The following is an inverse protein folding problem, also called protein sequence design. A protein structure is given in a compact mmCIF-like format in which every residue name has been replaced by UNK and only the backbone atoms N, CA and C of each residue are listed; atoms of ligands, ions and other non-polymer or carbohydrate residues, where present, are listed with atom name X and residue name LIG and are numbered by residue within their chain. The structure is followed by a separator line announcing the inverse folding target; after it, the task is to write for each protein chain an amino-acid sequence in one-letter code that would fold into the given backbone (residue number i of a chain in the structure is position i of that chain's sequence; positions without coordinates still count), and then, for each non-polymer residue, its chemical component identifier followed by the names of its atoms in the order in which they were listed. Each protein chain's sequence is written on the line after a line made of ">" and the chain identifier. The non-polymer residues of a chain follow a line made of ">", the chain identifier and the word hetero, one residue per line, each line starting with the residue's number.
data_IF_130388371721
#
_entry.id   IF_130388371721
#
_cell.length_a   1.000
_cell.length_b   1.000
_cell.length_c   1.000
_cell.angle_alpha   90.00
_cell.angle_beta   90.00
_cell.angle_gamma   90.00
#
_symmetry.space_group_name_H-M   'P 1'
#
loop_
_entity.id
_entity.type
_entity.pdbx_description
1 polymer ?
#
# COMPACT_ATOMS: atom_id res chain seq x y z
N UNK A 1 -16.21 -6.89 10.31
CA UNK A 1 -16.27 -7.29 11.16
C UNK A 1 -16.01 -7.41 13.23
N UNK A 2 -17.11 -7.02 13.98
CA UNK A 2 -16.84 -6.75 15.36
C UNK A 2 -15.52 -7.95 15.64
N UNK A 3 -14.46 -6.97 16.19
CA UNK A 3 -13.48 -7.98 16.80
C UNK A 3 -13.80 -9.01 17.84
N UNK A 4 -13.39 -9.48 18.69
CA UNK A 4 -13.24 -10.90 19.55
C UNK A 4 -13.93 -10.90 20.76
N UNK A 5 -13.44 -9.91 21.39
CA UNK A 5 -14.21 -9.06 22.54
C UNK A 5 -15.34 -8.18 22.71
N UNK A 6 -15.73 -7.74 21.64
CA UNK A 6 -17.04 -6.98 21.30
C UNK A 6 -18.19 -7.87 22.15
N UNK A 7 -18.40 -9.31 22.06
CA UNK A 7 -18.91 -9.93 22.74
C UNK A 7 -19.17 -9.72 24.43
N UNK A 8 -18.06 -9.79 24.79
CA UNK A 8 -17.74 -9.35 26.40
C UNK A 8 -18.38 -7.96 26.92
N UNK A 9 -18.27 -6.79 25.85
CA UNK A 9 -18.78 -5.50 26.39
C UNK A 9 -20.11 -5.63 26.90
N UNK A 10 -20.29 -4.55 27.50
CA UNK A 10 -22.00 -4.16 28.02
C UNK A 10 -22.77 -3.86 27.13
N UNK A 11 -23.73 -3.93 27.00
CA UNK A 11 -24.65 -2.72 26.38
C UNK A 11 -24.29 -1.07 25.84
N UNK A 12 -24.09 -0.48 26.31
CA UNK A 12 -23.85 1.08 26.50
C UNK A 12 -22.15 0.71 25.91
N UNK A 13 -21.16 -0.17 26.28
CA UNK A 13 -20.26 -0.09 25.69
C UNK A 13 -20.20 -0.63 23.76
N UNK A 14 -21.18 -1.62 23.36
CA UNK A 14 -21.32 -1.65 22.49
C UNK A 14 -22.12 -1.21 21.94
N UNK A 15 -22.63 0.02 21.97
CA UNK A 15 -23.49 0.96 22.05
C UNK A 15 -22.45 2.16 21.51
N UNK A 16 -21.61 2.33 21.92
CA UNK A 16 -19.94 3.38 21.71
C UNK A 16 -19.07 2.95 20.62
N UNK A 17 -18.67 1.52 21.05
CA UNK A 17 -18.35 0.72 19.75
C UNK A 17 -18.85 1.02 18.50
N UNK A 18 -20.08 0.88 18.53
CA UNK A 18 -20.69 0.67 16.91
C UNK A 18 -20.76 2.02 16.26
N UNK A 19 -20.75 3.22 17.76
CA UNK A 19 -20.75 4.51 17.02
C UNK A 19 -19.43 5.02 16.52
N UNK A 20 -18.47 4.64 16.95
CA UNK A 20 -16.87 4.06 16.85
C UNK A 20 -17.18 3.79 15.64
N UNK A 21 -17.21 2.72 15.47
CA UNK A 21 -17.24 1.66 13.80
C UNK A 21 -17.30 2.54 12.58
N UNK A 22 -19.12 3.02 13.06
CA UNK A 22 -19.37 3.96 11.62
C UNK A 22 -18.79 4.93 11.23
N UNK A 23 -17.55 5.55 11.62
CA UNK A 23 -16.95 6.48 11.03
C UNK A 23 -15.72 5.79 10.65
N UNK A 24 -15.90 6.11 9.28
CA UNK A 24 -14.13 5.06 8.61
C UNK A 24 -13.42 6.37 8.18
N UNK A 25 -13.63 7.19 7.78
CA UNK A 25 -12.77 9.02 7.46
C UNK A 25 -13.20 10.01 8.49
N UNK A 26 -11.52 10.61 8.38
CA UNK A 26 -11.32 11.48 9.05
C UNK A 26 -10.76 12.62 7.76
N UNK A 27 -11.48 13.63 7.50
CA UNK A 27 -11.17 14.75 6.17
C UNK A 27 -10.68 15.93 6.89
N UNK A 28 -9.08 15.63 6.65
CA UNK A 28 -8.33 16.96 6.32
C UNK A 28 -8.92 18.36 5.61
N UNK A 29 -9.25 19.53 5.83
CA UNK A 29 -10.00 20.34 4.97
C UNK A 29 -8.46 20.65 3.83
N UNK A 30 -7.11 20.94 4.12
CA UNK A 30 -5.56 21.17 3.48
C UNK A 30 -4.64 20.34 4.01
N UNK A 31 -4.46 19.24 3.94
CA UNK A 31 -3.50 17.98 4.33
C UNK A 31 -2.35 18.32 4.00
N UNK A 32 -2.05 18.98 2.79
CA UNK A 32 -1.16 19.28 2.29
C UNK A 32 -0.30 20.46 3.16
N UNK A 33 -0.68 21.53 3.63
CA UNK A 33 -0.43 22.39 4.42
C UNK A 33 0.49 21.95 5.91
N UNK A 34 0.10 20.51 6.15
CA UNK A 34 0.95 19.63 7.25
C UNK A 34 1.89 18.78 6.28
N UNK A 35 2.02 18.59 5.02
CA UNK A 35 3.31 17.69 4.51
C UNK A 35 4.45 18.04 5.48
N UNK A 36 5.38 19.57 4.98
CA UNK A 36 6.21 20.21 5.64
C UNK A 36 6.61 19.58 7.36
N UNK A 37 5.29 19.69 7.78
CA UNK A 37 5.34 19.12 9.59
C UNK A 37 5.84 17.46 9.33
N UNK A 38 4.98 16.93 8.59
CA UNK A 38 5.31 15.17 8.80
C UNK A 38 6.94 15.26 8.23
N UNK A 39 7.40 16.07 7.17
CA UNK A 39 9.18 15.79 6.50
C UNK A 39 9.93 16.11 7.79
N UNK A 40 9.47 17.32 8.09
CA UNK A 40 10.95 17.81 9.13
C UNK A 40 10.21 16.56 10.72
N UNK A 41 8.99 16.12 10.80
CA UNK A 41 8.95 15.01 12.10
C UNK A 41 10.09 13.88 11.39
N UNK A 42 10.14 13.45 10.35
CA UNK A 42 11.07 12.21 9.24
C UNK A 42 12.17 12.50 9.65
N UNK A 43 12.85 13.78 9.57
CA UNK A 43 14.14 14.28 9.79
C UNK A 43 14.81 14.49 10.92
N UNK A 44 13.53 15.08 11.94
CA UNK A 44 14.09 15.16 13.40
C UNK A 44 13.86 13.38 14.32
N UNK A 45 13.47 12.43 13.47
CA UNK A 45 13.39 11.26 14.00
C UNK A 45 14.57 10.04 13.34
N UNK A 46 15.16 10.69 12.06
CA UNK A 46 16.33 9.75 11.68
C UNK A 46 17.53 10.88 12.10
N UNK A 47 17.86 11.93 13.02
CA UNK A 47 18.64 12.54 13.60
C UNK A 47 18.96 11.79 14.95
N UNK A 48 18.05 10.74 15.53
CA UNK A 48 17.64 10.43 16.94
C UNK A 48 17.71 11.57 17.64
N UNK A 49 17.69 12.93 17.76
CA UNK A 49 17.64 13.75 18.78
C UNK A 49 16.09 13.72 19.19
N UNK A 50 16.32 13.67 20.83
CA UNK A 50 14.29 13.46 21.83
C UNK A 50 13.95 14.62 21.82
N UNK A 51 15.10 15.42 21.88
CA UNK A 51 14.07 16.96 21.63
C UNK A 51 13.42 17.52 20.30
N UNK A 52 13.87 17.41 19.01
CA UNK A 52 13.83 18.16 17.78
C UNK A 52 12.95 17.07 17.56
N UNK A 53 12.35 15.70 18.04
CA UNK A 53 11.41 14.79 17.80
C UNK A 53 10.33 15.34 18.26
N UNK A 54 10.63 15.66 20.00
CA UNK A 54 9.40 16.10 20.54
C UNK A 54 8.90 17.04 19.87
N UNK A 55 9.74 18.27 19.66
CA UNK A 55 8.97 19.66 18.94
C UNK A 55 8.51 19.41 17.48
N UNK A 56 8.88 18.61 16.57
CA UNK A 56 8.54 18.31 15.54
C UNK A 56 6.78 17.17 15.94
N UNK A 57 7.27 16.15 16.52
CA UNK A 57 5.76 15.82 17.02
C UNK A 57 4.61 16.48 17.51
N UNK A 58 5.23 17.86 18.32
CA UNK A 58 3.89 18.54 19.02
C UNK A 58 3.61 19.70 17.87
N UNK A 59 4.39 20.08 16.83
CA UNK A 59 4.16 20.79 16.11
C UNK A 59 3.07 19.96 15.04
N UNK A 60 3.13 18.82 14.60
CA UNK A 60 2.19 17.93 13.76
C UNK A 60 0.72 17.94 14.43
N UNK A 61 0.85 17.12 15.35
CA UNK A 61 -0.36 17.41 16.18
C UNK A 61 -1.32 18.52 16.24
N UNK A 62 -0.28 19.83 16.55
CA UNK A 62 -0.73 20.90 16.66
C UNK A 62 -1.64 21.15 15.42
N UNK A 63 -0.80 20.88 14.57
CA UNK A 63 -1.30 21.03 13.31
C UNK A 63 -2.82 20.38 12.79
N UNK A 64 -2.23 19.33 13.23
CA UNK A 64 -3.57 18.00 13.48
C UNK A 64 -5.00 18.91 14.25
N UNK A 65 -4.98 19.41 14.98
CA UNK A 65 -5.88 19.20 16.13
C UNK A 65 -6.53 20.94 15.68
N UNK A 66 -5.78 22.08 15.04
CA UNK A 66 -6.22 22.83 14.31
C UNK A 66 -7.06 22.55 13.09
N UNK A 67 -6.57 22.09 12.47
CA UNK A 67 -7.28 21.45 10.89
C UNK A 67 -8.63 20.72 11.30
N UNK A 68 -8.57 20.04 12.23
CA UNK A 68 -9.72 19.25 12.59
C UNK A 68 -10.62 19.93 13.70
N UNK A 69 -10.31 21.05 14.06
CA UNK A 69 -10.92 22.29 15.31
C UNK A 69 -10.97 21.27 16.72
N UNK A 70 -10.43 20.96 16.53
CA UNK A 70 -9.77 20.16 18.37
C UNK A 70 -9.12 20.84 19.21
N UNK A 71 -9.02 20.67 20.36
CA UNK A 71 -8.36 21.10 21.34
C UNK A 71 -6.79 20.85 21.65
N UNK A 72 -6.03 21.59 21.87
CA UNK A 72 -4.91 21.33 21.80
C UNK A 72 -4.51 20.71 22.88
N UNK A 73 -3.31 19.49 22.68
CA UNK A 73 -2.69 18.45 23.33
C UNK A 73 -1.13 18.41 23.59
N UNK A 74 -0.73 18.36 24.92
CA UNK A 74 0.29 18.58 25.29
C UNK A 74 1.19 16.39 24.65
N UNK A 75 2.12 17.12 24.18
CA UNK A 75 3.09 15.91 23.89
C UNK A 75 4.56 16.02 24.29
N UNK A 76 4.78 14.49 24.97
CA UNK A 76 5.78 14.14 25.48
C UNK A 76 6.23 13.34 24.55
N UNK A 77 7.70 12.74 24.35
CA UNK A 77 9.06 11.67 23.28
C UNK A 77 9.89 11.37 24.51
N UNK A 78 9.39 10.11 24.46
CA UNK A 78 10.34 9.12 25.89
C UNK A 78 11.23 8.52 25.19
N UNK A 79 12.73 8.02 25.59
CA UNK A 79 13.41 7.29 25.30
C UNK A 79 13.24 5.77 24.87
N UNK A 80 12.98 4.82 25.72
CA UNK A 80 12.06 3.67 25.74
C UNK A 80 10.98 3.48 26.40
N UNK A 81 10.53 2.30 25.55
CA UNK A 81 9.13 1.89 26.04
C UNK A 81 9.28 0.96 27.24
N UNK A 82 8.07 1.32 28.14
CA UNK A 82 8.31 0.23 29.40
C UNK A 82 8.00 -1.43 28.74
N UNK A 83 8.65 -1.86 29.46
CA UNK A 83 8.08 -3.54 29.05
C UNK A 83 7.17 -3.98 30.05
N UNK A 84 5.98 -4.64 29.51
CA UNK A 84 4.99 -4.96 30.62
C UNK A 84 4.43 -6.32 30.06
N UNK A 85 3.93 -7.00 30.56
CA UNK A 85 3.17 -8.57 30.45
C UNK A 85 1.98 -8.80 29.69
N UNK A 86 1.26 -7.42 29.89
CA UNK A 86 -0.06 -7.06 29.15
C UNK A 86 -0.01 -6.00 27.77
N UNK A 87 1.15 -6.23 27.29
CA UNK A 87 1.16 -6.08 25.66
C UNK A 87 2.34 -4.61 25.38
N UNK A 88 2.42 -5.05 24.01
CA UNK A 88 3.41 -3.79 23.64
C UNK A 88 2.49 -2.19 23.93
N UNK A 89 2.93 -1.21 24.27
CA UNK A 89 2.30 -0.21 24.15
C UNK A 89 3.01 0.76 23.07
N UNK A 90 2.24 1.09 22.01
CA UNK A 90 3.05 1.52 20.92
C UNK A 90 2.53 3.61 21.19
N UNK A 91 1.77 4.16 21.44
CA UNK A 91 1.68 4.92 22.43
C UNK A 91 1.04 4.87 23.70
N UNK A 92 0.48 6.31 24.37
CA UNK A 92 0.02 6.64 25.42
C UNK A 92 -0.83 7.99 25.26
N UNK A 93 -1.99 8.12 25.26
CA UNK A 93 -3.22 8.82 25.38
C UNK A 93 -4.09 9.08 26.50
N UNK A 94 -3.24 10.28 27.37
CA UNK A 94 -4.30 10.66 28.85
C UNK A 94 -5.01 11.57 29.08
N UNK A 95 -6.56 11.33 29.38
CA UNK A 95 -7.24 12.19 29.21
C UNK A 95 -8.05 12.17 31.19
N UNK A 96 -6.63 12.43 32.15
CA UNK A 96 -7.33 12.22 33.59
C UNK A 96 -7.77 13.84 33.75
N UNK A 97 -9.28 13.81 34.50
CA UNK A 97 -9.49 14.97 35.26
C UNK A 97 -8.53 15.48 36.09
N UNK A 98 -8.60 17.26 35.68
CA UNK A 98 -8.04 17.83 36.17
C UNK A 98 -6.27 18.07 35.97
N UNK A 99 -6.06 17.57 34.54
CA UNK A 99 -4.51 17.21 33.91
C UNK A 99 -4.73 17.74 32.88
N UNK A 100 -3.68 18.28 32.11
CA UNK A 100 -3.60 18.65 30.67
C UNK A 100 -3.98 17.55 29.97
N UNK A 101 -4.25 17.31 28.65
CA UNK A 101 -4.25 15.85 27.82
C UNK A 101 -3.26 15.68 27.07
N UNK A 102 -3.12 14.91 27.19
CA UNK A 102 -1.23 14.34 26.93
C UNK A 102 -1.05 12.94 26.28
N UNK A 103 -0.34 13.38 24.83
CA UNK A 103 0.39 12.15 23.85
C UNK A 103 1.52 11.86 24.34
N UNK A 104 1.82 10.58 24.51
CA UNK A 104 3.46 9.69 25.21
C UNK A 104 3.37 9.47 23.48
N UNK A 105 4.76 9.56 23.11
CA UNK A 105 5.10 8.53 22.33
C UNK A 105 6.82 8.14 22.55
N UNK A 106 7.28 7.20 22.28
CA UNK A 106 8.41 6.07 22.07
C UNK A 106 9.16 6.33 21.19
N UNK A 107 10.15 6.98 20.80
CA UNK A 107 11.27 7.14 19.64
C UNK A 107 12.49 5.63 19.18
N UNK A 108 12.60 4.71 20.03
CA UNK A 108 13.24 3.41 20.18
C UNK A 108 12.37 2.61 20.92
N UNK A 109 12.74 1.31 19.94
CA UNK A 109 12.48 0.17 20.57
C UNK A 109 12.64 -0.45 21.69
N UNK A 110 11.44 -1.14 22.47
CA UNK A 110 11.95 -1.77 23.18
C UNK A 110 13.00 -2.68 23.52
N UNK A 111 13.34 -3.85 22.94
CA UNK A 111 14.37 -4.81 22.61
C UNK A 111 15.46 -4.44 22.28
N UNK A 112 15.67 -4.17 21.07
CA UNK A 112 16.78 -3.16 20.29
C UNK A 112 17.61 -1.96 20.94
N UNK A 113 16.47 -0.80 21.31
CA UNK A 113 16.95 0.71 21.78
C UNK A 113 16.83 0.84 20.30
N UNK A 114 16.56 0.51 18.77
CA UNK A 114 16.93 1.15 17.94
C UNK A 114 15.70 2.30 17.63
N UNK A 115 16.14 3.44 17.05
CA UNK A 115 15.05 4.34 16.64
C UNK A 115 14.10 3.79 15.74
N UNK A 116 12.78 4.10 16.23
CA UNK A 116 12.13 3.26 15.19
C UNK A 116 11.79 3.95 14.06
N UNK A 117 11.08 2.66 12.66
CA UNK A 117 11.07 3.45 11.31
C UNK A 117 10.22 4.30 11.37
N UNK A 118 10.13 5.34 10.72
CA UNK A 118 9.42 6.54 10.46
C UNK A 118 7.94 6.67 10.46
N UNK A 119 7.71 5.83 9.51
CA UNK A 119 5.96 4.94 9.11
C UNK A 119 5.04 4.59 10.20
N UNK A 120 6.17 3.75 11.19
CA UNK A 120 6.18 2.97 12.11
C UNK A 120 5.55 4.42 13.30
N UNK A 121 6.37 5.21 13.45
CA UNK A 121 6.37 6.00 14.13
C UNK A 121 5.20 7.03 14.12
N UNK A 122 5.22 7.40 12.86
CA UNK A 122 3.73 8.40 12.64
C UNK A 122 2.57 7.79 12.32
N UNK A 123 2.62 6.39 12.60
CA UNK A 123 1.06 5.36 12.74
C UNK A 123 0.53 5.21 14.01
N UNK A 124 1.69 5.55 15.03
CA UNK A 124 1.70 5.46 16.62
C UNK A 124 1.21 6.64 16.74
N UNK A 125 1.41 7.96 15.98
CA UNK A 125 1.47 9.51 16.70
C UNK A 125 0.00 9.35 16.47
N UNK A 126 -0.74 9.19 14.87
CA UNK A 126 -2.45 9.37 14.25
C UNK A 126 -3.16 8.26 15.64
N UNK A 127 -2.80 6.95 15.76
CA UNK A 127 -3.17 5.97 16.70
C UNK A 127 -3.57 6.87 17.89
N UNK A 128 -2.93 8.04 18.47
CA UNK A 128 -3.10 8.45 19.72
C UNK A 128 -3.66 9.80 19.59
N UNK A 129 -3.33 10.49 18.51
CA UNK A 129 -4.91 11.42 17.72
C UNK A 129 -6.18 11.09 17.50
N UNK A 130 -6.52 9.88 17.17
CA UNK A 130 -7.39 9.08 17.10
C UNK A 130 -8.24 8.45 18.46
N UNK A 131 -7.32 8.70 19.50
CA UNK A 131 -8.33 8.59 20.51
C UNK A 131 -8.48 9.96 21.13
N UNK A 132 -7.67 10.97 20.75
CA UNK A 132 -8.38 12.23 21.07
C UNK A 132 -9.30 13.18 20.26
N UNK A 133 -9.34 12.59 19.13
CA UNK A 133 -10.58 12.85 18.39
C UNK A 133 -11.76 12.03 18.83
N UNK A 134 -11.92 10.76 19.15
CA UNK A 134 -13.09 9.88 19.81
C UNK A 134 -13.65 10.70 21.26
N UNK A 135 -12.58 11.03 22.19
CA UNK A 135 -12.85 11.40 23.06
C UNK A 135 -13.48 13.24 22.75
N UNK A 136 -13.00 14.18 22.13
CA UNK A 136 -13.27 15.75 21.96
C UNK A 136 -14.01 15.74 21.02
N UNK A 137 -13.68 14.99 19.88
CA UNK A 137 -14.05 16.00 18.34
C UNK A 137 -15.67 14.81 18.43
N UNK A 138 -15.76 13.47 18.35
CA UNK A 138 -16.83 13.01 18.45
C UNK A 138 -17.55 12.50 19.90
N UNK A 139 -16.79 12.70 21.05
CA UNK A 139 -17.48 13.05 22.34
C UNK A 139 -17.69 11.43 22.71
N UNK A 140 -17.19 10.59 22.25
CA UNK A 140 -17.59 9.06 22.55
C UNK A 140 -17.20 9.08 24.77
N UNK A 141 -17.81 8.87 24.60
CA UNK A 141 -17.14 8.10 26.60
C UNK A 141 -15.80 7.25 26.50
N UNK A 142 -16.06 6.36 25.48
CA UNK A 142 -15.16 5.69 25.93
C UNK A 142 -14.42 5.56 24.21
N UNK A 143 -12.82 5.01 24.16
CA UNK A 143 -12.53 4.87 22.31
C UNK A 143 -12.06 3.43 22.60
N UNK A 144 -12.78 2.81 21.25
CA UNK A 144 -12.34 1.54 21.33
C UNK A 144 -11.70 1.12 20.11
N UNK A 145 -10.74 0.45 19.88
CA UNK A 145 -10.08 -0.07 18.89
C UNK A 145 -11.40 -0.56 17.66
N UNK A 146 -11.89 -0.49 17.42
CA UNK A 146 -12.78 -0.46 15.99
C UNK A 146 -12.15 -0.84 14.70
N UNK A 147 -12.89 -1.66 13.61
CA UNK A 147 -12.46 -1.41 12.54
C UNK A 147 -12.65 -0.08 11.99
N UNK A 148 -13.69 0.89 11.97
CA UNK A 148 -13.67 2.40 12.25
C UNK A 148 -12.79 2.83 12.63
N UNK A 149 -12.20 2.52 13.75
CA UNK A 149 -10.85 3.46 14.29
C UNK A 149 -9.55 2.84 13.28
N UNK A 150 -9.55 2.04 13.24
CA UNK A 150 -8.33 1.79 11.97
C UNK A 150 -8.28 2.58 10.96
N UNK A 151 -9.57 2.70 9.87
CA UNK A 151 -9.73 3.58 9.13
C UNK A 151 -9.92 4.55 9.33
N UNK A 152 -9.98 5.32 10.50
CA UNK A 152 -9.72 6.68 10.61
C UNK A 152 -8.42 6.81 10.89
N UNK A 153 -7.23 5.88 11.63
CA UNK A 153 -6.06 6.37 11.12
C UNK A 153 -5.69 5.96 9.86
N UNK A 154 -6.00 5.33 9.39
CA UNK A 154 -5.39 5.11 7.87
C UNK A 154 -5.71 6.40 7.28
N UNK A 155 -7.00 6.66 7.37
CA UNK A 155 -7.22 8.14 6.61
C UNK A 155 -6.18 9.28 6.62
N UNK A 156 -6.02 9.53 7.63
CA UNK A 156 -5.06 10.74 8.01
C UNK A 156 -3.84 10.37 7.20
N UNK A 157 -3.38 8.89 7.93
CA UNK A 157 -1.95 8.85 7.46
C UNK A 157 -1.92 8.79 6.10
N UNK A 158 -2.60 8.80 5.25
CA UNK A 158 -2.65 8.72 3.58
C UNK A 158 -3.09 9.97 2.94
N UNK A 159 -3.53 10.72 3.93
CA UNK A 159 -3.67 12.07 3.67
C UNK A 159 -2.62 13.15 3.91
N UNK A 160 -1.90 12.49 4.94
CA UNK A 160 -0.27 13.19 5.17
C UNK A 160 0.72 12.48 4.46
N UNK A 161 1.20 11.39 4.48
CA UNK A 161 2.39 10.95 3.91
C UNK A 161 1.10 10.27 2.58
N UNK A 162 1.49 10.73 1.20
CA UNK A 162 0.84 11.21 0.02
C UNK A 162 2.35 9.71 -0.49
N UNK A 163 1.55 8.69 -0.29
CA UNK A 163 2.61 7.80 -0.64
C UNK A 163 3.61 8.15 -2.08
N UNK A 164 5.05 7.39 -1.76
CA UNK A 164 5.57 7.77 -2.80
C UNK A 164 5.31 6.59 -3.41
N UNK A 165 3.44 6.07 -4.31
CA UNK A 165 3.31 5.59 -5.30
C UNK A 165 4.37 6.56 -6.44
N UNK A 166 5.06 6.40 -7.00
CA UNK A 166 5.48 6.93 -8.41
C UNK A 166 3.99 6.66 -8.73
N UNK A 167 3.05 7.97 -8.78
CA UNK A 167 1.84 8.07 -9.43
C UNK A 167 1.58 6.79 -10.96
N UNK A 168 1.51 6.11 -10.00
CA UNK A 168 1.34 4.90 -11.11
C UNK A 168 0.31 5.24 -12.00
N UNK A 169 -0.05 5.67 -13.63
CA UNK A 169 -0.96 6.23 -13.98
C UNK A 169 -2.09 4.67 -14.07
N UNK A 170 -3.18 5.34 -13.97
CA UNK A 170 -4.11 4.19 -13.62
C UNK A 170 -4.58 4.08 -14.85
N UNK A 171 -5.33 2.57 -15.11
CA UNK A 171 -5.38 1.90 -16.26
C UNK A 171 -6.06 2.79 -17.08
N UNK A 172 -7.19 3.13 -16.60
CA UNK A 172 -7.81 4.31 -17.83
C UNK A 172 -6.61 5.44 -18.22
N UNK A 173 -6.20 6.04 -17.43
CA UNK A 173 -5.08 7.16 -17.85
C UNK A 173 -3.89 6.62 -19.08
N UNK A 174 -3.44 5.39 -18.85
CA UNK A 174 -2.74 4.76 -19.53
C UNK A 174 -3.46 4.55 -21.33
N UNK A 175 -4.84 3.79 -20.79
CA UNK A 175 -5.56 3.95 -22.24
C UNK A 175 -5.65 5.17 -23.03
N UNK A 176 -5.35 6.11 -22.28
CA UNK A 176 -5.76 7.31 -22.73
C UNK A 176 -4.30 7.65 -24.26
N UNK A 177 -3.13 7.34 -23.78
CA UNK A 177 -1.72 7.41 -24.36
C UNK A 177 -1.76 6.88 -25.58
N UNK A 178 -1.14 6.88 -26.69
CA UNK A 178 -0.73 6.47 -27.92
C UNK A 178 -0.58 4.72 -27.34
N UNK A 179 -0.64 4.19 -28.29
CA UNK A 179 -0.55 2.66 -28.17
C UNK A 179 0.72 2.29 -28.41
N UNK A 180 1.60 2.84 -29.02
CA UNK A 180 3.24 3.27 -29.51
C UNK A 180 4.13 3.64 -28.24
N UNK A 181 3.13 4.45 -27.19
CA UNK A 181 3.89 4.59 -26.12
C UNK A 181 3.86 3.38 -24.95
N UNK A 182 3.03 2.83 -25.07
CA UNK A 182 2.44 1.48 -24.12
C UNK A 182 3.25 0.46 -24.72
N UNK A 183 3.42 0.11 -26.06
CA UNK A 183 4.30 -1.31 -26.17
C UNK A 183 5.84 -0.60 -26.12
N UNK A 184 6.59 0.43 -26.50
CA UNK A 184 7.65 1.08 -25.91
C UNK A 184 7.78 0.85 -24.77
N UNK A 185 6.82 0.98 -23.69
CA UNK A 185 6.78 0.88 -21.98
C UNK A 185 6.90 -0.73 -21.60
N UNK A 186 6.26 -1.58 -22.03
CA UNK A 186 6.59 -2.85 -22.29
C UNK A 186 7.80 -3.31 -22.96
N UNK A 187 8.33 -2.84 -23.53
CA UNK A 187 9.59 -3.43 -24.24
C UNK A 187 10.64 -3.43 -23.37
N UNK A 188 10.70 -2.42 -21.96
CA UNK A 188 11.68 -2.46 -21.13
C UNK A 188 11.56 -3.20 -19.76
N UNK A 189 10.56 -3.68 -19.61
CA UNK A 189 9.87 -4.40 -18.50
C UNK A 189 11.12 -5.37 -18.28
N UNK A 190 11.32 -5.92 -19.44
CA UNK A 190 12.51 -7.26 -18.85
C UNK A 190 13.68 -7.23 -18.79
N UNK A 191 14.42 -5.76 -19.02
CA UNK A 191 15.57 -5.34 -18.76
C UNK A 191 15.78 -4.87 -17.19
N UNK A 192 15.07 -3.76 -17.04
CA UNK A 192 13.98 -3.41 -15.57
C UNK A 192 13.88 -4.70 -14.42
N UNK A 193 13.87 -5.61 -14.87
CA UNK A 193 13.21 -6.71 -14.39
C UNK A 193 15.30 -7.27 -14.09
N UNK A 194 15.80 -7.46 -14.88
CA UNK A 194 17.12 -8.08 -15.00
C UNK A 194 18.02 -7.14 -14.07
N UNK A 195 18.04 -5.83 -14.25
CA UNK A 195 18.20 -4.75 -13.20
C UNK A 195 18.39 -4.82 -11.96
N UNK A 196 17.01 -5.38 -11.46
CA UNK A 196 16.64 -5.24 -10.24
C UNK A 196 17.02 -6.83 -9.64
N UNK A 197 17.23 -8.07 -10.29
CA UNK A 197 17.57 -9.30 -10.04
C UNK A 197 18.56 -9.29 -9.78
N UNK A 198 20.07 -8.28 -10.56
CA UNK A 198 21.40 -8.67 -10.27
C UNK A 198 22.07 -8.38 -9.35
N UNK A 199 22.66 -9.41 -9.23
CA UNK A 199 23.80 -9.33 -7.77
C UNK A 199 22.82 -10.05 -6.38
N UNK A 200 21.64 -10.48 -6.41
CA UNK A 200 20.50 -11.17 -5.60
C UNK A 200 20.97 -12.45 -5.93
N UNK A 201 20.83 -12.87 -4.10
CA UNK A 201 20.73 -14.42 -4.15
C UNK A 201 19.76 -14.88 -4.21
N UNK A 202 19.28 -16.28 -4.38
CA UNK A 202 18.10 -16.87 -4.59
C UNK A 202 17.00 -16.74 -2.95
N UNK A 203 18.07 -16.60 -1.73
CA UNK A 203 17.37 -16.61 -0.77
C UNK A 203 16.73 -15.21 -0.33
N UNK A 204 17.17 -14.07 -0.95
CA UNK A 204 16.77 -12.69 -1.35
C UNK A 204 15.78 -12.63 -1.79
N UNK A 205 15.43 -13.27 -3.22
CA UNK A 205 14.35 -13.30 -4.14
C UNK A 205 13.28 -14.05 -3.97
N UNK A 206 13.88 -15.06 -2.73
CA UNK A 206 12.12 -15.96 -2.49
C UNK A 206 11.71 -15.43 -1.46
N UNK A 207 12.34 -14.46 -0.69
CA UNK A 207 11.70 -13.86 0.49
C UNK A 207 10.48 -13.06 0.41
N UNK A 208 9.66 -14.01 1.04
CA UNK A 208 7.69 -12.69 1.08
C UNK A 208 8.34 -11.39 1.94
N UNK A 209 7.50 -10.25 1.96
CA UNK A 209 7.63 -9.05 2.98
C UNK A 209 6.61 -9.81 4.05
N UNK A 210 5.34 -10.29 3.70
CA UNK A 210 4.60 -10.59 4.68
C UNK A 210 3.97 -11.98 3.72
N UNK A 211 2.85 -12.42 4.69
CA UNK A 211 1.50 -13.51 4.36
C UNK A 211 1.46 -13.21 3.05
N UNK A 212 0.87 -11.99 3.06
CA UNK A 212 -0.20 -11.75 1.51
C UNK A 212 0.67 -11.02 0.43
N UNK A 213 2.05 -10.96 0.52
CA UNK A 213 2.29 -10.48 -0.43
C UNK A 213 3.60 -11.02 -1.16
N UNK A 214 3.29 -11.33 -2.76
CA UNK A 214 4.44 -12.17 -2.91
C UNK A 214 6.11 -11.69 -3.13
N UNK A 215 6.83 -12.46 -3.13
CA UNK A 215 8.55 -12.46 -3.14
C UNK A 215 8.68 -11.92 -4.53
N UNK A 216 10.18 -11.05 -4.98
CA UNK A 216 10.24 -10.92 -6.15
C UNK A 216 10.19 -12.40 -7.32
N UNK A 217 10.80 -13.34 -6.42
CA UNK A 217 10.57 -14.82 -7.22
C UNK A 217 9.50 -14.90 -7.80
N UNK A 218 8.36 -14.81 -7.06
CA UNK A 218 6.89 -15.27 -7.23
C UNK A 218 6.28 -14.12 -7.98
N UNK A 219 7.20 -13.00 -7.94
CA UNK A 219 6.62 -11.97 -8.83
C UNK A 219 6.69 -12.06 -10.56
N UNK A 220 8.49 -12.24 -10.38
CA UNK A 220 8.85 -12.47 -11.86
C UNK A 220 8.51 -14.09 -12.61
N UNK A 221 8.17 -14.81 -12.16
CA UNK A 221 6.98 -16.11 -12.42
C UNK A 221 5.80 -16.13 -12.60
N UNK A 222 5.14 -15.44 -12.03
CA UNK A 222 3.87 -14.62 -11.97
C UNK A 222 3.68 -13.43 -14.12
N UNK A 223 4.39 -12.73 -13.96
CA UNK A 223 5.08 -11.62 -15.05
C UNK A 223 5.00 -12.93 -16.55
N UNK A 224 5.92 -13.47 -16.29
CA UNK A 224 6.37 -14.63 -16.95
C UNK A 224 4.53 -15.68 -17.75
N UNK A 225 3.72 -16.25 -17.07
CA UNK A 225 2.86 -17.01 -17.04
C UNK A 225 1.39 -15.68 -17.46
N UNK A 226 1.66 -14.85 -17.48
CA UNK A 226 0.79 -13.60 -17.42
C UNK A 226 0.81 -13.39 -18.96
N UNK A 227 2.29 -13.28 -19.60
CA UNK A 227 2.62 -13.49 -21.09
C UNK A 227 1.22 -14.47 -21.71
N UNK A 228 0.92 -15.69 -21.21
CA UNK A 228 0.10 -16.77 -21.52
C UNK A 228 -1.08 -16.53 -21.85
N UNK A 229 -1.58 -15.65 -20.83
CA UNK A 229 -2.66 -15.41 -20.72
C UNK A 229 -3.16 -14.23 -21.39
N UNK A 230 -1.94 -12.72 -21.60
CA UNK A 230 -2.31 -12.10 -22.41
C UNK A 230 -2.06 -11.97 -23.74
N UNK A 231 -1.26 -13.41 -24.53
CA UNK A 231 -1.11 -13.24 -25.56
C UNK A 231 -2.47 -14.18 -26.12
N UNK A 232 -3.31 -15.09 -25.13
CA UNK A 232 -4.41 -15.74 -25.78
C UNK A 232 -5.37 -15.16 -25.92
N UNK A 233 -5.78 -14.30 -25.22
CA UNK A 233 -6.59 -12.91 -25.39
C UNK A 233 -6.77 -12.12 -26.75
N UNK A 234 -4.90 -11.75 -26.98
CA UNK A 234 -4.87 -11.25 -28.46
C UNK A 234 -4.94 -11.63 -28.89
N UNK A 235 -4.94 -13.06 -29.11
CA UNK A 235 -5.22 -14.06 -30.41
C UNK A 235 -6.70 -14.28 -30.60
N UNK A 236 -7.31 -13.98 -29.65
CA UNK A 236 -8.96 -14.40 -29.68
C UNK A 236 -9.44 -13.39 -30.11
N UNK A 237 -8.91 -12.09 -29.98
CA UNK A 237 -9.44 -10.80 -30.17
C UNK A 237 -9.69 -10.38 -31.65
N UNK A 238 -8.17 -11.29 -32.36
CA UNK A 238 -7.94 -11.03 -34.24
C UNK A 238 -8.45 -12.71 -34.28
N UNK A 239 -9.00 -13.69 -34.26
CA UNK A 239 -9.34 -14.54 -34.76
C UNK A 239 -11.01 -14.16 -34.67
N UNK A 240 -11.80 -13.56 -33.51
CA UNK A 240 -12.97 -13.88 -33.42
C UNK A 240 -13.54 -12.73 -33.17
N UNK A 241 -14.93 -12.70 -33.29
CA UNK A 241 -15.67 -11.33 -32.83
C UNK A 241 -16.34 -10.94 -31.27
N UNK A 242 -15.77 -10.26 -31.11
CA UNK A 242 -16.16 -9.30 -29.92
C UNK A 242 -15.92 -10.50 -28.86
N UNK A 243 -14.94 -12.11 -28.55
CA UNK A 243 -14.73 -13.19 -27.73
C UNK A 243 -14.86 -12.47 -25.96
N UNK A 244 -15.78 -13.54 -25.45
CA UNK A 244 -15.59 -13.49 -23.70
C UNK A 244 -14.00 -13.81 -23.39
N UNK A 245 -13.25 -12.87 -22.59
CA UNK A 245 -12.14 -13.30 -21.99
C UNK A 245 -11.92 -14.44 -20.75
N UNK A 246 -11.18 -15.64 -20.97
CA UNK A 246 -11.25 -16.72 -19.86
C UNK A 246 -11.11 -15.68 -18.55
N UNK A 247 -11.54 -15.86 -17.73
CA UNK A 247 -11.32 -15.45 -16.39
C UNK A 247 -9.62 -16.10 -15.74
N UNK A 248 -8.59 -15.20 -15.17
CA UNK A 248 -7.94 -16.02 -15.06
C UNK A 248 -7.34 -15.87 -13.01
N UNK A 249 -7.15 -17.21 -13.02
CA UNK A 249 -7.02 -17.77 -11.37
C UNK A 249 -6.39 -17.51 -11.12
N UNK A 250 -5.15 -16.27 -11.15
CA UNK A 250 -3.73 -15.69 -10.73
C UNK A 250 -3.50 -15.88 -9.26
N UNK A 251 -4.00 -16.01 -8.70
CA UNK A 251 -3.77 -16.41 -7.06
C UNK A 251 -3.32 -18.08 -6.68
N UNK A 252 -4.44 -18.79 -7.71
CA UNK A 252 -4.24 -20.81 -7.33
C UNK A 252 -2.78 -20.62 -8.14
N UNK A 253 -2.59 -20.65 -9.42
CA UNK A 253 -1.21 -20.48 -10.09
C UNK A 253 0.18 -20.59 -9.29
N UNK A 254 -0.11 -19.73 -8.52
CA UNK A 254 1.92 -19.10 -7.63
C UNK A 254 1.41 -21.02 -6.83
N UNK A 255 0.75 -21.16 -6.33
CA UNK A 255 0.65 -22.69 -5.07
C UNK A 255 0.38 -24.03 -6.36
N UNK A 256 -0.03 -24.02 -7.91
CA UNK A 256 -0.37 -25.01 -8.39
C UNK A 256 1.02 -25.29 -8.91
N UNK A 257 1.52 -23.87 -9.68
CA UNK A 257 3.06 -24.08 -10.84
C UNK A 257 3.77 -23.99 -9.46
N UNK A 258 3.89 -24.11 -8.04
CA UNK A 258 4.88 -24.07 -7.75
C UNK A 258 6.49 -22.50 -7.58
N UNK A 259 5.51 -21.39 -7.43
CA UNK A 259 6.73 -20.84 -8.02
C UNK A 259 7.59 -20.29 -7.41
N UNK A 260 7.27 -20.81 -5.76
CA UNK A 260 8.48 -20.81 -4.88
C UNK A 260 9.71 -21.45 -5.09
N UNK A 261 9.50 -22.63 -6.22
CA UNK A 261 10.51 -23.90 -6.52
C UNK A 261 11.00 -23.36 -7.80
N UNK A 262 10.74 -22.27 -7.94
CA UNK A 262 11.49 -22.26 -9.83
C UNK A 262 12.46 -21.11 -9.74
N UNK A 263 13.13 -21.24 -11.03
CA UNK A 263 14.53 -19.98 -10.51
C UNK A 263 13.69 -18.65 -11.55
N UNK A 264 14.38 -17.60 -10.63
CA UNK A 264 13.82 -16.29 -11.10
C UNK A 264 14.68 -16.04 -12.46
N UNK A 265 16.01 -16.70 -12.46
CA UNK A 265 16.84 -16.34 -13.81
C UNK A 265 16.23 -16.77 -14.97
N UNK A 266 16.06 -17.97 -14.90
CA UNK A 266 14.88 -18.65 -16.29
C UNK A 266 13.82 -18.01 -16.46
N UNK A 267 12.95 -18.08 -15.59
CA UNK A 267 11.30 -17.29 -15.48
C UNK A 267 11.66 -16.06 -16.42
N UNK A 268 12.71 -15.16 -15.76
CA UNK A 268 12.70 -13.90 -16.24
C UNK A 268 13.42 -14.13 -18.09
N UNK A 269 14.05 -14.90 -18.31
CA UNK A 269 14.27 -15.42 -19.47
C UNK A 269 13.37 -15.85 -20.40
N UNK A 270 12.26 -16.88 -19.96
CA UNK A 270 11.00 -16.96 -20.35
C UNK A 270 10.23 -15.91 -20.58
N UNK A 271 10.48 -14.97 -19.78
CA UNK A 271 9.95 -13.50 -19.99
C UNK A 271 9.72 -13.11 -21.29
N UNK A 272 11.19 -12.64 -21.25
CA UNK A 272 11.75 -11.64 -22.12
C UNK A 272 11.46 -12.45 -23.46
N UNK A 273 11.41 -13.48 -24.12
CA UNK A 273 11.21 -14.20 -24.57
C UNK A 273 9.44 -14.31 -25.44
N UNK A 274 8.97 -14.25 -24.26
CA UNK A 274 7.62 -14.38 -24.73
C UNK A 274 6.80 -12.74 -24.91
N UNK A 275 7.60 -11.59 -24.46
CA UNK A 275 7.44 -10.49 -24.00
C UNK A 275 7.89 -10.04 -25.51
N UNK A 276 8.69 -10.66 -26.58
CA UNK A 276 9.36 -10.22 -27.58
C UNK A 276 8.40 -11.15 -28.72
N UNK A 277 7.58 -12.09 -28.39
CA UNK A 277 6.64 -12.44 -29.32
C UNK A 277 5.28 -11.76 -29.17
N UNK A 278 4.98 -11.48 -28.08
CA UNK A 278 3.67 -10.51 -27.77
C UNK A 278 3.88 -8.96 -28.64
N UNK A 279 5.23 -8.68 -28.29
CA UNK A 279 5.39 -7.36 -29.29
C UNK A 279 5.14 -7.32 -30.55
N UNK A 280 5.81 -8.72 -31.05
CA UNK A 280 5.75 -8.64 -32.66
C UNK A 280 4.90 -9.01 -33.11
N UNK A 281 3.51 -9.44 -32.34
CA UNK A 281 2.00 -9.46 -33.02
C UNK A 281 1.83 -8.16 -32.94
N UNK A 282 1.69 -7.58 -32.35
CA UNK A 282 1.21 -6.33 -32.19
C UNK A 282 1.77 -5.01 -33.32
N UNK A 283 3.17 -5.37 -33.69
CA UNK A 283 4.11 -4.54 -34.91
C UNK A 283 3.69 -5.37 -36.22
N UNK A 284 2.91 -6.54 -36.03
CA UNK A 284 2.61 -6.97 -37.70
C UNK A 284 1.22 -7.17 -37.90
N UNK A 285 0.10 -6.24 -36.68
CA UNK A 285 -1.18 -6.64 -36.77
C UNK A 285 -1.53 -5.71 -38.31
N UNK A 286 -2.47 -6.25 -38.68
CA UNK A 286 -3.50 -5.58 -40.34
C UNK A 286 -4.17 -4.00 -39.99
N UNK A 287 -4.14 -3.35 -40.53
CA UNK A 287 -4.87 -1.78 -40.83
C UNK A 287 -6.55 -2.43 -39.96
N UNK A 288 -6.87 -1.42 -38.71
CA UNK A 288 -7.86 -1.94 -38.32
C UNK A 288 -7.83 -3.18 -37.44
N UNK A 289 -6.49 -3.62 -36.91
CA UNK A 289 -6.18 -4.59 -35.95
C UNK A 289 -6.33 -4.09 -34.65
N UNK A 290 -6.19 -3.14 -34.26
CA UNK A 290 -5.75 -2.55 -32.91
C UNK A 290 -7.40 -1.77 -32.53
N UNK A 291 -8.36 -1.53 -33.76
CA UNK A 291 -9.61 -1.37 -32.91
C UNK A 291 -10.61 -2.64 -33.05
N UNK A 292 -9.93 -3.79 -32.98
CA UNK A 292 -10.94 -5.14 -32.43
C UNK A 292 -10.67 -5.51 -31.21
N UNK A 293 -11.87 -6.20 -30.74
CA UNK A 293 -12.76 -6.21 -29.56
C UNK A 293 -12.68 -7.04 -28.82
N UNK A 294 -12.37 -7.42 -27.57
CA UNK A 294 -13.05 -8.26 -26.89
C UNK A 294 -13.70 -7.94 -25.60
N UNK A 295 -14.37 -8.95 -24.60
CA UNK A 295 -15.06 -9.04 -23.37
C UNK A 295 -14.64 -9.44 -22.18
N UNK A 296 -14.37 -8.08 -21.40
CA UNK A 296 -13.83 -8.64 -20.39
C UNK A 296 -15.01 -8.72 -18.81
N UNK A 297 -14.89 -9.29 -18.28
CA UNK A 297 -15.65 -9.39 -16.98
C UNK A 297 -15.99 -8.20 -16.50
N UNK A 298 -14.81 -8.21 -16.33
CA UNK A 298 -14.37 -6.81 -14.97
C UNK A 298 -14.33 -5.03 -15.75
N UNK A 299 -14.26 -5.24 -17.13
CA UNK A 299 -13.88 -3.85 -17.91
C UNK A 299 -14.79 -3.39 -18.92
N UNK A 300 -15.78 -4.56 -19.36
CA UNK A 300 -16.45 -4.45 -20.61
C UNK A 300 -15.69 -4.44 -21.74
N UNK A 301 -16.18 -4.25 -22.98
CA UNK A 301 -15.41 -4.23 -24.29
C UNK A 301 -14.13 -3.53 -24.33
N UNK A 302 -13.31 -3.69 -24.53
CA UNK A 302 -11.88 -3.39 -25.01
C UNK A 302 -11.05 -3.45 -26.17
N UNK A 303 -10.70 -2.70 -26.31
CA UNK A 303 -9.77 -2.50 -27.93
C UNK A 303 -8.33 -3.54 -27.54
N UNK A 304 -7.54 -4.32 -28.49
CA UNK A 304 -6.84 -4.48 -28.56
C UNK A 304 -5.73 -3.20 -28.38
N UNK A 305 -5.73 -1.44 -28.66
CA UNK A 305 -5.08 -1.24 -28.15
C UNK A 305 -5.42 -0.67 -26.38
N UNK A 306 -6.46 -1.07 -26.16
CA UNK A 306 -6.29 -0.90 -24.51
C UNK A 306 -5.67 -2.07 -24.04
N UNK A 307 -5.67 -3.23 -24.60
CA UNK A 307 -5.17 -4.27 -23.80
C UNK A 307 -3.50 -4.34 -23.91
N UNK A 308 -3.04 -3.73 -24.74
CA UNK A 308 -1.40 -3.13 -24.32
C UNK A 308 -1.35 -2.34 -23.40
N UNK A 309 -2.39 -1.24 -23.01
CA UNK A 309 -2.10 -0.50 -22.02
C UNK A 309 -2.33 -1.23 -20.91
N UNK A 310 -3.36 -2.08 -20.89
CA UNK A 310 -4.06 -2.53 -19.21
C UNK A 310 -2.23 -4.03 -19.26
N UNK A 311 -1.41 -4.54 -20.12
CA UNK A 311 -0.72 -5.23 -20.24
C UNK A 311 0.75 -4.26 -19.49
N UNK A 312 1.00 -3.48 -20.17
CA UNK A 312 2.15 -2.60 -19.87
C UNK A 312 1.64 -1.31 -18.14
N UNK A 313 0.23 -1.44 -17.81
CA UNK A 313 -0.12 -0.97 -16.23
C UNK A 313 0.26 -1.97 -15.72
N UNK A 314 -0.21 -3.26 -15.80
CA UNK A 314 0.51 -4.40 -15.01
C UNK A 314 1.39 -4.59 -15.03
N UNK A 315 2.18 -4.38 -15.60
CA UNK A 315 3.81 -5.12 -15.61
C UNK A 315 4.39 -3.38 -14.46
N UNK A 316 3.82 -2.57 -14.91
CA UNK A 316 4.23 -1.31 -13.79
C UNK A 316 3.67 -1.85 -12.12
N UNK A 317 2.73 -2.54 -12.23
CA UNK A 317 2.60 -2.88 -11.03
C UNK A 317 2.98 -4.23 -10.21
N UNK A 318 3.71 -4.77 -10.96
CA UNK A 318 4.01 -5.75 -10.67
C UNK A 318 5.88 -5.63 -10.61
N UNK A 319 6.73 -4.24 -11.31
CA UNK A 319 7.61 -3.89 -10.77
C UNK A 319 7.78 -3.04 -9.62
N UNK A 320 6.31 -2.32 -9.32
CA UNK A 320 6.71 -1.68 -7.96
C UNK A 320 6.66 -2.75 -6.70
N UNK A 321 5.65 -3.72 -7.11
CA UNK A 321 5.78 -4.77 -5.89
C UNK A 321 6.80 -5.82 -6.03
N UNK A 322 7.70 -5.89 -7.19
CA UNK A 322 8.75 -6.48 -6.81
C UNK A 322 9.97 -5.41 -6.11
N UNK A 323 9.90 -4.14 -6.43
CA UNK A 323 10.93 -3.53 -5.89
C UNK A 323 10.67 -3.15 -4.30
N UNK A 324 9.52 -3.35 -3.76
CA UNK A 324 8.88 -3.18 -1.79
C UNK A 324 9.36 -4.51 -1.57
N UNK A 325 9.28 -5.73 -2.32
CA UNK A 325 9.56 -7.11 -2.08
C UNK A 325 10.84 -7.11 -1.60
N UNK A 326 11.90 -6.92 -2.51
CA UNK A 326 13.02 -6.75 -2.41
C UNK A 326 13.96 -6.05 -1.57
N UNK A 327 12.88 -4.55 -1.00
CA UNK A 327 13.16 -4.10 0.19
C UNK A 327 12.62 -4.18 1.50
N UNK A 328 11.64 -5.33 1.75
CA UNK A 328 11.51 -5.81 2.62
C UNK A 328 9.84 -5.40 2.90
N UNK A 329 9.01 -4.20 1.92
CA UNK A 329 8.29 -3.41 2.22
C UNK A 329 7.00 -3.84 1.90
N UNK A 330 5.99 -3.55 2.43
CA UNK A 330 4.35 -4.40 2.40
C UNK A 330 3.75 -3.28 0.82
#
# INVERSE_FOLDING_TARGET
>A
MAFAYYARLSRAQQTIYRKSDAIAEIRLPRPETLRPRVAALESALASEDRTATRRASAELIGGLCEAMGLPPVRVEVLAARPSARWGELHGLYTNERGKPITIQLWMRTAKQKRVVAFRTYLRTLLHEVGHHVDYTGLRLADSFHTEGFYKRESSLFYQLVPERRATMPTIEERMKLPVAENLERMGRTADELAAALEGRSDGALSRRPDAKNWSAKEIVCHLRDAEEYFALRLWMMQALQDPPFPVPEQDRWVEDRQYARQDAVAALAAFRRRRQETLAVFDGLPAGGLARTGISKALGHLTTADHAAILAWHDDNHLDQLRRALEGKT
#
